data_IF_912198578207
#
_entry.id   IF_912198578207
#
_cell.length_a   1.000
_cell.length_b   1.000
_cell.length_c   1.000
_cell.angle_alpha   90.00
_cell.angle_beta   90.00
_cell.angle_gamma   90.00
#
_symmetry.space_group_name_H-M   'P 1'
#
loop_
_entity.id
_entity.type
_entity.pdbx_description
1 polymer ?
#
# COMPACT_ATOMS: atom_id res chain seq x y z
N UNK A 1 30.73 14.43 -23.10
CA UNK A 1 31.99 13.98 -23.80
C UNK A 1 32.86 12.94 -22.76
N UNK A 2 32.58 13.81 -21.39
CA UNK A 2 33.69 13.99 -20.24
C UNK A 2 33.43 12.59 -19.45
N UNK A 3 32.05 11.94 -19.31
CA UNK A 3 31.82 11.09 -18.89
C UNK A 3 31.76 9.41 -19.87
N UNK A 4 31.98 9.72 -21.39
CA UNK A 4 32.04 8.75 -22.15
C UNK A 4 34.06 8.25 -22.03
N UNK A 5 34.42 9.56 -21.42
CA UNK A 5 36.07 9.13 -21.17
C UNK A 5 36.16 8.46 -20.02
N UNK A 6 35.06 9.02 -18.81
CA UNK A 6 35.39 8.63 -17.51
C UNK A 6 35.00 7.24 -17.60
N UNK A 7 34.09 6.67 -18.49
CA UNK A 7 33.38 5.20 -18.55
C UNK A 7 34.61 4.24 -19.21
N UNK A 8 35.18 4.69 -20.20
CA UNK A 8 36.23 4.11 -20.85
C UNK A 8 37.30 3.95 -19.66
N UNK A 9 37.66 4.89 -19.16
CA UNK A 9 39.22 4.69 -18.22
C UNK A 9 38.57 3.86 -17.02
N UNK A 10 36.93 3.21 -16.42
CA UNK A 10 36.65 2.88 -15.20
C UNK A 10 36.95 1.64 -16.36
N UNK A 11 35.76 1.00 -17.30
CA UNK A 11 35.96 -0.40 -17.84
C UNK A 11 37.65 -0.82 -17.76
N UNK A 12 38.29 0.35 -18.51
CA UNK A 12 40.02 -0.59 -18.90
C UNK A 12 40.21 -0.57 -17.03
N UNK A 13 40.15 0.21 -16.33
CA UNK A 13 40.88 -0.45 -14.86
C UNK A 13 40.42 -1.78 -14.42
N UNK A 14 38.63 -1.77 -14.23
CA UNK A 14 37.93 -2.91 -14.15
C UNK A 14 38.51 -4.60 -15.16
N UNK A 15 39.30 -4.09 -16.37
CA UNK A 15 39.29 -5.40 -17.30
C UNK A 15 41.04 -5.58 -16.55
N UNK A 16 41.73 -4.45 -16.82
CA UNK A 16 43.45 -4.72 -15.95
C UNK A 16 43.14 -5.74 -14.45
N UNK A 17 42.13 -4.87 -13.90
CA UNK A 17 42.04 -5.95 -12.73
C UNK A 17 41.63 -7.40 -12.56
N UNK A 18 40.44 -7.18 -13.85
CA UNK A 18 40.09 -8.84 -13.84
C UNK A 18 41.43 -9.90 -14.89
N UNK A 19 42.20 -9.18 -15.53
CA UNK A 19 43.26 -9.85 -15.91
C UNK A 19 43.95 -10.22 -15.53
N UNK A 20 44.47 -9.17 -14.09
CA UNK A 20 45.35 -9.70 -13.04
C UNK A 20 44.53 -10.88 -11.85
N UNK A 21 43.97 -10.84 -11.82
CA UNK A 21 42.99 -11.42 -10.69
C UNK A 21 42.83 -13.09 -11.20
N UNK A 22 43.08 -13.26 -12.49
CA UNK A 22 43.40 -14.56 -13.11
C UNK A 22 44.43 -15.52 -13.04
N UNK A 23 45.58 -14.53 -12.48
CA UNK A 23 47.44 -14.94 -12.11
C UNK A 23 47.24 -15.40 -10.81
N UNK A 24 46.40 -14.66 -9.90
CA UNK A 24 46.98 -15.39 -8.01
C UNK A 24 45.97 -16.21 -7.54
N UNK A 25 46.88 -17.24 -6.85
CA UNK A 25 46.42 -17.97 -5.74
C UNK A 25 44.66 -17.61 -5.81
N UNK A 26 44.00 -18.39 -5.28
CA UNK A 26 42.68 -19.26 -5.06
C UNK A 26 42.36 -18.38 -3.57
N UNK A 27 42.79 -18.45 -2.99
CA UNK A 27 42.75 -18.14 -1.42
C UNK A 27 42.73 -16.39 -1.08
N UNK A 28 43.80 -15.64 -2.22
CA UNK A 28 43.84 -14.18 -2.31
C UNK A 28 42.62 -13.52 -2.68
N UNK A 29 42.26 -14.52 -3.60
CA UNK A 29 40.74 -13.71 -4.82
C UNK A 29 39.38 -13.73 -3.82
N UNK A 30 39.23 -13.69 -2.47
CA UNK A 30 37.96 -13.75 -1.91
C UNK A 30 38.17 -12.41 -1.46
N UNK A 31 39.49 -12.20 -0.69
CA UNK A 31 39.96 -10.68 0.36
C UNK A 31 39.81 -9.44 -0.70
N UNK A 32 40.45 -9.79 -2.29
CA UNK A 32 40.22 -9.01 -3.34
C UNK A 32 38.93 -8.71 -3.86
N UNK A 33 38.06 -9.74 -3.84
CA UNK A 33 36.45 -9.85 -4.54
C UNK A 33 35.81 -9.00 -2.83
N UNK A 34 35.83 -8.99 -1.96
CA UNK A 34 35.50 -8.26 -0.68
C UNK A 34 35.82 -6.62 -1.06
N UNK A 35 37.13 -6.58 -0.97
CA UNK A 35 37.49 -5.27 -1.30
C UNK A 35 36.79 -4.25 -2.30
N UNK A 36 37.05 -4.86 -3.57
CA UNK A 36 36.59 -4.67 -4.87
C UNK A 36 34.94 -4.06 -4.52
N UNK A 37 34.45 -4.98 -3.90
CA UNK A 37 32.92 -4.20 -3.93
C UNK A 37 32.63 -3.79 -2.37
N UNK A 38 33.49 -3.45 -1.43
CA UNK A 38 33.70 -2.45 -0.94
C UNK A 38 34.07 -1.01 -1.13
N UNK A 39 34.48 -0.94 -1.92
CA UNK A 39 35.85 0.05 -3.03
C UNK A 39 34.53 0.23 -3.87
N UNK A 40 33.86 -0.59 -4.80
CA UNK A 40 32.66 0.08 -5.54
C UNK A 40 31.42 0.66 -4.99
N UNK A 41 31.49 0.06 -3.50
CA UNK A 41 30.19 1.04 -2.68
C UNK A 41 30.25 2.19 -2.58
N UNK A 42 31.75 2.69 -2.39
CA UNK A 42 31.77 3.64 -1.64
C UNK A 42 32.27 4.70 -2.79
N UNK A 43 32.65 4.46 -4.25
CA UNK A 43 32.90 4.91 -4.75
C UNK A 43 31.61 5.48 -5.26
N UNK A 44 30.25 4.61 -5.31
CA UNK A 44 28.92 5.02 -6.03
C UNK A 44 28.52 5.99 -4.49
N UNK A 45 28.94 5.79 -3.56
CA UNK A 45 28.13 6.64 -2.73
C UNK A 45 29.02 8.19 -2.55
N UNK A 46 30.25 7.96 -3.15
CA UNK A 46 31.18 9.25 -3.43
C UNK A 46 30.78 10.43 -4.24
N UNK A 47 30.48 9.34 -5.85
CA UNK A 47 30.03 10.31 -7.17
C UNK A 47 28.73 10.34 -7.31
N UNK A 48 27.69 10.04 -6.53
CA UNK A 48 26.45 10.44 -6.72
C UNK A 48 25.61 10.89 -5.37
N UNK A 49 25.80 12.11 -4.55
CA UNK A 49 25.43 12.15 -3.40
C UNK A 49 24.31 12.54 -3.89
N UNK A 50 23.47 12.94 -4.94
CA UNK A 50 22.33 12.76 -5.28
C UNK A 50 21.56 11.56 -5.75
N UNK A 51 21.94 10.78 -5.73
CA UNK A 51 20.82 9.30 -5.86
C UNK A 51 20.62 8.51 -4.79
N UNK A 52 21.32 9.39 -3.64
CA UNK A 52 20.78 8.52 -2.56
C UNK A 52 19.16 9.22 -2.00
N UNK A 53 19.32 10.57 -2.34
CA UNK A 53 17.97 11.76 -2.15
C UNK A 53 17.09 11.08 -3.06
N UNK A 54 17.11 10.88 -4.44
CA UNK A 54 16.37 10.71 -5.54
C UNK A 54 15.79 9.21 -4.82
N UNK A 55 16.50 7.82 -3.93
CA UNK A 55 16.06 6.87 -3.88
C UNK A 55 15.11 7.31 -2.48
N UNK A 56 15.58 7.97 -1.99
CA UNK A 56 14.62 8.42 -0.79
C UNK A 56 13.60 9.01 -0.73
N UNK A 57 13.25 9.97 -2.55
CA UNK A 57 11.96 10.10 -2.91
C UNK A 57 11.17 9.16 -2.94
N UNK A 58 11.42 8.35 -3.02
CA UNK A 58 10.25 6.81 -3.21
C UNK A 58 10.36 6.35 -2.09
N UNK A 59 10.30 6.47 -1.14
CA UNK A 59 10.14 6.00 0.15
C UNK A 59 8.74 6.09 0.39
N UNK A 60 8.17 7.12 0.51
CA UNK A 60 6.76 7.68 0.92
C UNK A 60 5.85 6.86 -0.06
N UNK A 61 6.15 6.64 -1.36
CA UNK A 61 5.28 6.44 -2.20
C UNK A 61 5.44 4.56 -2.12
N UNK A 62 6.40 4.01 -1.77
CA UNK A 62 6.41 2.56 -1.08
C UNK A 62 5.61 2.93 0.14
N UNK A 63 5.82 3.73 1.12
CA UNK A 63 4.89 3.42 2.63
C UNK A 63 3.35 3.66 2.44
N UNK A 64 3.22 4.53 1.66
CA UNK A 64 2.04 4.60 0.58
C UNK A 64 1.02 3.05 -0.25
N UNK A 65 2.13 2.01 -0.48
CA UNK A 65 1.37 0.96 -1.06
C UNK A 65 1.20 0.30 -0.24
N UNK A 66 2.16 -0.06 0.87
CA UNK A 66 2.32 -0.85 2.14
C UNK A 66 0.58 -0.41 3.11
N UNK A 67 1.12 0.66 3.46
CA UNK A 67 -0.40 1.03 4.02
C UNK A 67 -1.45 0.81 3.53
N UNK A 68 -1.88 0.67 1.82
CA UNK A 68 -3.00 1.21 1.48
C UNK A 68 -3.77 -0.69 1.66
N UNK A 69 -2.56 -1.59 2.01
CA UNK A 69 -2.74 -3.11 2.36
C UNK A 69 -3.27 -3.45 3.56
N UNK A 70 -2.63 -2.58 4.26
CA UNK A 70 -3.33 -2.71 6.13
C UNK A 70 -4.54 -2.21 6.28
N UNK A 71 -5.24 -1.74 5.12
CA UNK A 71 -6.74 -0.56 5.37
C UNK A 71 -7.61 -1.58 4.42
N UNK A 72 -7.09 -3.05 3.95
CA UNK A 72 -7.95 -3.68 3.21
C UNK A 72 -8.02 -5.06 3.78
N UNK A 73 -7.32 -5.26 5.11
CA UNK A 73 -7.66 -5.98 5.87
C UNK A 73 -8.20 -6.04 7.19
N UNK A 74 -8.15 -4.95 7.82
CA UNK A 74 -9.20 -4.91 8.90
C UNK A 74 -10.71 -4.64 8.52
N UNK A 75 -10.84 -4.11 7.51
CA UNK A 75 -12.17 -4.09 6.13
C UNK A 75 -12.85 -5.40 6.28
N UNK A 76 -12.03 -6.44 5.45
CA UNK A 76 -12.03 -7.87 5.80
C UNK A 76 -12.72 -8.62 6.80
N UNK A 77 -12.02 -8.38 8.34
CA UNK A 77 -12.24 -9.38 9.24
C UNK A 77 -13.13 -8.75 10.11
N UNK A 78 -13.59 -7.67 9.95
CA UNK A 78 -15.13 -6.44 10.63
C UNK A 78 -16.04 -7.10 9.39
N UNK A 79 -15.83 -7.85 8.04
CA UNK A 79 -16.85 -8.40 7.20
C UNK A 79 -16.81 -9.53 7.32
N UNK A 80 -16.90 -10.29 8.89
CA UNK A 80 -17.50 -11.42 8.90
C UNK A 80 -18.91 -11.09 8.09
N UNK A 81 -19.18 -12.27 7.26
CA UNK A 81 -20.00 -12.20 6.28
C UNK A 81 -21.31 -12.42 6.51
N UNK A 82 -22.37 -11.58 7.15
CA UNK A 82 -23.35 -11.73 8.07
C UNK A 82 -24.46 -11.02 6.79
N UNK A 83 -24.78 -12.15 5.81
CA UNK A 83 -25.62 -11.49 5.39
C UNK A 83 -26.70 -10.37 5.71
N UNK A 84 -27.28 -9.70 4.57
CA UNK A 84 -27.99 -8.68 4.89
C UNK A 84 -29.13 -9.34 4.81
N UNK A 85 -29.89 -9.70 5.94
CA UNK A 85 -31.31 -10.46 5.99
C UNK A 85 -32.03 -9.22 6.40
N UNK A 86 -33.56 -9.34 6.42
CA UNK A 86 -34.63 -8.44 6.57
C UNK A 86 -34.45 -7.84 7.96
N UNK A 87 -34.10 -8.85 9.08
CA UNK A 87 -34.36 -9.38 10.33
C UNK A 87 -33.36 -8.21 10.81
N UNK A 88 -32.00 -8.50 10.38
CA UNK A 88 -30.73 -7.08 10.33
C UNK A 88 -31.01 -5.57 10.07
N UNK A 89 -31.74 -5.92 9.01
CA UNK A 89 -31.72 -4.74 8.11
C UNK A 89 -32.73 -3.53 8.91
N UNK A 90 -34.15 -4.82 9.92
CA UNK A 90 -34.60 -4.27 10.99
C UNK A 90 -33.95 -3.19 11.99
N UNK A 91 -32.90 -3.99 12.40
CA UNK A 91 -32.29 -3.75 13.56
C UNK A 91 -31.25 -2.53 13.05
N UNK A 92 -30.82 -2.50 12.57
CA UNK A 92 -29.63 -1.82 11.64
C UNK A 92 -30.28 -0.19 11.83
N UNK A 93 -31.52 0.07 11.22
CA UNK A 93 -32.11 1.03 10.63
C UNK A 93 -33.19 1.78 12.13
N UNK A 94 -32.77 0.57 13.10
CA UNK A 94 -33.57 0.60 14.19
C UNK A 94 -35.74 0.96 14.31
N UNK A 95 -35.92 -0.12 12.99
CA UNK A 95 -37.27 -0.15 12.62
C UNK A 95 -38.29 -1.37 12.55
N UNK A 96 -39.27 -0.76 13.55
CA UNK A 96 -40.29 -2.30 13.29
C UNK A 96 -40.56 -3.17 12.34
N UNK A 97 -41.18 -4.46 12.52
CA UNK A 97 -41.26 -5.36 11.50
C UNK A 97 -42.79 -4.85 10.78
N UNK A 98 -43.06 -3.69 10.98
CA UNK A 98 -44.51 -2.97 10.10
C UNK A 98 -44.25 -1.78 9.37
N UNK A 99 -42.99 -1.36 9.94
CA UNK A 99 -42.71 0.01 9.42
C UNK A 99 -42.98 0.48 8.09
N UNK A 100 -43.57 1.68 7.55
CA UNK A 100 -43.84 2.13 6.57
C UNK A 100 -42.93 2.50 5.65
N UNK A 101 -42.57 2.80 4.11
CA UNK A 101 -42.12 2.82 3.63
C UNK A 101 -41.37 4.35 4.14
N UNK A 102 -42.41 5.34 4.34
CA UNK A 102 -41.75 6.45 4.80
C UNK A 102 -41.33 6.46 5.73
N UNK A 103 -41.77 5.99 7.10
CA UNK A 103 -40.83 5.33 8.75
C UNK A 103 -39.43 4.81 8.30
N UNK A 104 -38.99 3.95 7.09
CA UNK A 104 -37.53 3.12 6.19
C UNK A 104 -36.89 4.61 6.31
N UNK A 105 -37.63 5.25 5.28
CA UNK A 105 -36.59 6.24 4.29
C UNK A 105 -36.13 7.36 5.64
N UNK A 106 -37.22 8.01 6.87
CA UNK A 106 -36.94 8.95 7.60
C UNK A 106 -35.63 8.13 8.70
N UNK A 107 -36.18 6.79 9.07
CA UNK A 107 -34.91 6.14 10.19
C UNK A 107 -33.31 5.92 8.94
N UNK A 108 -33.20 5.81 7.96
CA UNK A 108 -32.39 6.22 6.97
C UNK A 108 -31.74 7.38 7.44
N UNK A 109 -32.56 8.32 6.80
CA UNK A 109 -31.64 9.67 7.05
C UNK A 109 -31.01 10.20 8.02
N UNK A 110 -32.13 10.03 9.08
CA UNK A 110 -31.44 10.22 10.68
C UNK A 110 -30.22 9.32 11.26
N UNK A 111 -29.71 7.69 10.32
CA UNK A 111 -28.54 7.23 11.21
C UNK A 111 -27.49 7.28 9.78
N UNK A 112 -27.54 7.74 8.75
CA UNK A 112 -26.83 8.18 7.47
C UNK A 112 -26.32 9.78 7.67
N UNK A 113 -27.07 10.84 8.61
CA UNK A 113 -26.49 11.29 9.14
C UNK A 113 -25.83 11.70 10.27
N UNK A 114 -25.51 10.45 11.36
CA UNK A 114 -24.42 10.32 11.96
C UNK A 114 -23.71 9.60 12.02
N UNK A 115 -23.33 8.65 10.76
CA UNK A 115 -22.65 7.83 9.68
C UNK A 115 -21.93 8.05 8.59
N UNK A 116 -22.07 9.49 8.40
CA UNK A 116 -21.73 10.00 6.78
C UNK A 116 -20.13 9.74 7.60
N UNK A 117 -19.25 9.59 5.92
CA UNK A 117 -18.38 9.37 5.73
C UNK A 117 -16.91 10.62 5.77
N UNK A 118 -17.97 11.83 5.49
CA UNK A 118 -17.48 12.93 5.49
C UNK A 118 -17.77 13.85 6.62
N UNK A 119 -18.48 13.14 7.82
CA UNK A 119 -18.25 13.90 9.17
C UNK A 119 -17.74 12.64 10.12
N UNK A 120 -16.55 11.87 9.28
CA UNK A 120 -16.29 11.49 10.09
C UNK A 120 -16.80 9.56 10.77
N UNK A 121 -17.22 9.36 10.16
CA UNK A 121 -18.48 8.27 10.11
C UNK A 121 -17.86 6.82 9.14
N UNK A 122 -18.00 5.82 9.36
CA UNK A 122 -17.57 4.75 8.95
C UNK A 122 -17.91 4.30 7.31
N UNK A 123 -17.28 4.41 5.82
CA UNK A 123 -17.47 4.13 4.99
C UNK A 123 -18.51 2.34 5.27
N UNK A 124 -18.06 1.82 6.14
CA UNK A 124 -18.71 0.56 5.83
C UNK A 124 -19.74 0.27 6.77
N UNK A 125 -19.93 1.28 7.52
CA UNK A 125 -21.11 1.34 8.40
C UNK A 125 -22.21 1.99 7.19
N UNK A 126 -22.18 3.14 6.33
CA UNK A 126 -22.68 3.83 5.63
C UNK A 126 -23.31 2.85 4.70
N UNK A 127 -22.55 2.24 4.46
CA UNK A 127 -22.83 0.93 3.04
C UNK A 127 -23.76 0.21 3.80
N UNK A 128 -23.74 -0.84 4.81
CA UNK A 128 -24.66 -1.07 5.70
C UNK A 128 -25.95 -0.38 6.08
N UNK A 129 -26.15 0.43 5.89
CA UNK A 129 -26.96 1.81 5.85
C UNK A 129 -28.14 1.29 5.02
N UNK A 130 -27.11 1.95 3.70
CA UNK A 130 -27.95 1.95 2.27
C UNK A 130 -28.67 0.45 1.96
N UNK A 131 -27.54 -0.68 2.34
CA UNK A 131 -28.24 -2.18 2.19
C UNK A 131 -29.48 -2.52 2.64
N UNK A 132 -29.66 -1.47 4.44
CA UNK A 132 -30.94 -2.19 5.07
C UNK A 132 -31.88 -1.55 4.08
N UNK A 133 -31.68 -0.07 3.76
CA UNK A 133 -32.93 0.61 3.43
C UNK A 133 -33.10 -0.27 1.98
N UNK A 134 -32.58 -0.62 1.36
CA UNK A 134 -33.05 -1.33 -0.02
C UNK A 134 -33.79 -2.87 0.40
N UNK A 135 -33.25 -3.15 1.20
CA UNK A 135 -33.80 -4.87 1.88
C UNK A 135 -35.28 -4.42 2.12
N UNK A 136 -35.60 -3.01 2.90
CA UNK A 136 -36.83 -3.38 4.15
C UNK A 136 -37.91 -2.11 2.53
N UNK A 137 -36.98 -1.48 2.14
CA UNK A 137 -38.34 -0.91 0.14
C UNK A 137 -38.65 -1.71 -0.13
N UNK A 138 -37.71 -3.04 -0.71
CA UNK A 138 -38.57 -4.23 -1.06
C UNK A 138 -39.72 -4.93 -0.57
N UNK A 139 -39.67 -4.61 0.33
CA UNK A 139 -40.75 -5.69 1.38
C UNK A 139 -41.93 -5.00 1.78
N UNK A 140 -41.77 -3.66 1.77
CA UNK A 140 -42.92 -2.84 2.57
C UNK A 140 -43.37 -2.48 0.69
N UNK A 141 -43.84 -2.62 0.18
CA UNK A 141 -44.68 -2.55 -1.18
C UNK A 141 -46.00 -1.44 -0.54
#
# INVERSE_FOLDING_TARGET
MIYVMLGVLVAALISFFIYKMKAGDRRANDAVKMGSLLTGLLFVLRFAPNMLANLLMLVPALLHILRQQEKADISSLSATNIAMTVERARQILDVSAGASHEEVSAAFKKMMLKNHPDQGGSRYIAEQLISAKEILLKQTR
#
